data_IF_044860693322
#
_entry.id   IF_044860693322
#
_cell.length_a   1.000
_cell.length_b   1.000
_cell.length_c   1.000
_cell.angle_alpha   90.00
_cell.angle_beta   90.00
_cell.angle_gamma   90.00
#
_symmetry.space_group_name_H-M   'P 1'
#
loop_
_entity.id
_entity.type
_entity.pdbx_description
1 polymer ?
#
# COMPACT_ATOMS: atom_id res chain seq x y z
N UNK A 1 -23.61 -55.19 22.30
CA UNK A 1 -22.55 -54.23 22.75
C UNK A 1 -21.21 -55.10 21.47
N UNK A 2 -20.73 -53.64 21.17
CA UNK A 2 -20.73 -52.14 21.31
C UNK A 2 -20.26 -51.85 20.43
N UNK A 3 -21.35 -50.67 19.81
CA UNK A 3 -21.17 -50.05 18.49
C UNK A 3 -19.64 -48.82 18.44
N UNK A 4 -18.84 -48.63 17.48
CA UNK A 4 -17.64 -48.03 17.73
C UNK A 4 -17.98 -47.57 16.34
N UNK A 5 -17.94 -45.61 17.27
CA UNK A 5 -17.54 -44.47 17.03
C UNK A 5 -17.35 -43.94 15.34
N UNK A 6 -16.99 -42.25 14.43
CA UNK A 6 -16.99 -41.28 15.37
C UNK A 6 -18.04 -40.40 14.84
N UNK A 7 -18.61 -38.90 16.10
CA UNK A 7 -19.18 -38.06 15.54
C UNK A 7 -18.83 -37.14 14.67
N UNK A 8 -19.24 -36.91 13.78
CA UNK A 8 -19.28 -35.91 12.38
C UNK A 8 -18.86 -34.23 13.49
N UNK A 9 -18.02 -34.30 13.61
CA UNK A 9 -18.03 -32.74 14.38
C UNK A 9 -16.83 -31.86 13.29
N UNK A 10 -17.67 -31.57 12.59
CA UNK A 10 -16.83 -30.87 11.19
C UNK A 10 -16.58 -29.14 12.06
N UNK A 11 -15.53 -28.83 11.64
CA UNK A 11 -14.92 -27.85 12.03
C UNK A 11 -15.79 -26.51 12.00
N UNK A 12 -16.31 -26.26 13.13
CA UNK A 12 -17.13 -24.53 12.93
C UNK A 12 -16.31 -23.24 12.95
N UNK A 13 -15.34 -23.63 11.54
CA UNK A 13 -14.95 -22.50 10.75
C UNK A 13 -15.80 -20.93 10.62
N UNK A 14 -15.92 -20.26 12.02
CA UNK A 14 -16.25 -19.04 12.48
C UNK A 14 -15.54 -18.63 11.10
N UNK A 15 -16.22 -17.82 10.00
CA UNK A 15 -15.95 -17.05 8.80
C UNK A 15 -16.56 -16.03 9.70
N UNK A 16 -15.65 -15.19 10.40
CA UNK A 16 -15.51 -13.93 11.09
C UNK A 16 -14.84 -12.95 9.74
N UNK A 17 -16.52 -12.98 9.23
CA UNK A 17 -16.72 -11.76 7.89
C UNK A 17 -15.72 -10.52 7.94
N UNK A 18 -14.73 -10.25 8.42
CA UNK A 18 -13.69 -8.91 8.17
C UNK A 18 -14.41 -8.45 6.76
N UNK A 19 -15.21 -7.13 6.86
CA UNK A 19 -15.82 -6.59 6.13
C UNK A 19 -13.91 -6.36 5.38
N UNK A 20 -13.84 -6.22 4.37
CA UNK A 20 -12.11 -5.43 3.89
C UNK A 20 -11.57 -6.22 2.72
N UNK A 21 -11.58 -5.89 1.87
CA UNK A 21 -10.31 -6.53 0.78
C UNK A 21 -10.73 -8.32 -0.03
N UNK A 22 -11.68 -8.14 -0.94
CA UNK A 22 -12.01 -9.32 -1.77
C UNK A 22 -10.45 -9.89 -2.25
N UNK A 23 -9.97 -11.38 -2.19
CA UNK A 23 -9.41 -12.20 -2.26
C UNK A 23 -8.44 -11.35 -4.12
N UNK A 24 -8.78 -10.65 -5.05
CA UNK A 24 -8.38 -10.24 -5.92
C UNK A 24 -7.73 -8.85 -5.76
N UNK A 25 -8.14 -8.06 -4.47
CA UNK A 25 -8.21 -6.71 -3.79
C UNK A 25 -6.93 -7.36 -3.05
N UNK A 26 -6.80 -8.38 -2.24
CA UNK A 26 -5.12 -8.87 -1.78
C UNK A 26 -4.37 -9.10 -2.32
N UNK A 27 -4.80 -10.09 -3.65
CA UNK A 27 -3.35 -9.98 -4.81
C UNK A 27 -3.67 -8.57 -5.55
N UNK A 28 -4.24 -7.82 -5.81
CA UNK A 28 -3.59 -6.42 -6.31
C UNK A 28 -2.52 -5.57 -5.54
N UNK A 29 -2.69 -5.29 -4.18
CA UNK A 29 -2.26 -4.59 -2.85
C UNK A 29 -0.75 -5.66 -2.84
N UNK A 30 -0.63 -6.99 -2.93
CA UNK A 30 0.30 -8.16 -2.85
C UNK A 30 1.38 -7.42 -4.40
N UNK A 31 0.24 -7.15 -5.37
CA UNK A 31 1.28 -7.23 -6.74
C UNK A 31 2.26 -5.65 -6.54
N UNK A 32 1.02 -4.55 -5.79
CA UNK A 32 1.48 -3.54 -6.29
C UNK A 32 2.52 -3.38 -5.03
N UNK A 33 2.44 -3.26 -3.65
CA UNK A 33 3.70 -3.44 -2.79
C UNK A 33 4.87 -4.23 -3.42
N UNK A 34 4.85 -5.06 -4.15
CA UNK A 34 5.80 -6.33 -4.28
C UNK A 34 6.17 -5.24 -5.89
N UNK A 35 5.58 -4.29 -6.35
CA UNK A 35 6.28 -3.36 -7.61
C UNK A 35 6.52 -1.55 -7.00
N UNK A 36 6.60 -1.47 -5.63
CA UNK A 36 7.00 -0.34 -4.80
C UNK A 36 8.33 -0.44 -3.80
N UNK A 37 8.32 -1.73 -3.23
CA UNK A 37 8.55 -1.78 -1.90
C UNK A 37 9.76 -1.89 -1.88
N UNK A 38 10.88 -1.48 -1.87
CA UNK A 38 12.63 -1.69 -2.09
C UNK A 38 12.80 -0.94 -3.34
N UNK A 39 11.83 -0.43 -4.39
CA UNK A 39 12.01 0.46 -5.01
C UNK A 39 12.13 2.43 -5.21
N UNK A 40 12.48 2.48 -5.89
CA UNK A 40 12.93 4.50 -5.49
C UNK A 40 11.47 4.81 -7.02
N UNK A 41 11.03 5.66 -6.03
CA UNK A 41 9.56 6.00 -6.97
C UNK A 41 9.92 7.74 -7.64
N UNK A 42 9.81 7.67 -8.47
CA UNK A 42 10.37 8.92 -8.94
C UNK A 42 8.97 9.59 -9.83
N UNK A 43 8.79 11.72 -9.48
CA UNK A 43 7.40 12.03 -9.98
C UNK A 43 7.72 13.21 -9.38
N UNK A 44 7.53 14.46 -10.20
CA UNK A 44 6.93 15.89 -10.33
C UNK A 44 8.06 16.58 -8.81
N UNK A 45 9.35 16.15 -9.48
CA UNK A 45 10.20 16.63 -8.65
C UNK A 45 10.73 15.48 -6.94
N UNK A 46 9.72 14.59 -6.49
CA UNK A 46 10.21 13.69 -5.61
C UNK A 46 10.76 12.77 -6.36
N UNK A 47 12.03 12.37 -5.35
CA UNK A 47 12.37 10.98 -5.49
C UNK A 47 12.31 10.11 -3.80
N UNK A 48 11.77 9.26 -4.22
CA UNK A 48 10.92 8.73 -2.69
C UNK A 48 11.71 7.22 -2.96
N UNK A 49 12.36 6.23 -1.87
CA UNK A 49 12.55 5.16 -1.51
C UNK A 49 11.40 4.75 -0.53
N UNK A 50 10.33 3.17 -0.73
CA UNK A 50 9.66 2.70 0.07
C UNK A 50 10.45 1.52 0.29
N UNK A 51 10.94 1.44 1.98
CA UNK A 51 11.33 0.46 3.24
C UNK A 51 10.73 -0.13 3.17
N UNK A 52 11.07 -1.87 3.37
CA UNK A 52 9.87 -3.10 3.89
C UNK A 52 9.20 -2.51 4.57
N UNK A 53 9.98 -1.46 5.55
CA UNK A 53 8.75 -1.46 7.11
C UNK A 53 7.64 -0.56 6.44
N UNK A 54 7.26 -0.30 4.99
CA UNK A 54 6.49 1.19 4.89
C UNK A 54 6.81 2.19 5.36
N UNK A 55 7.97 2.59 5.88
CA UNK A 55 8.49 4.09 5.56
C UNK A 55 8.65 4.41 4.29
N UNK A 56 8.25 6.20 4.22
CA UNK A 56 8.33 6.46 3.03
C UNK A 56 9.86 7.07 3.22
N UNK A 57 11.63 7.69 2.75
CA UNK A 57 12.23 8.23 2.88
C UNK A 57 12.82 8.60 1.17
N UNK A 58 12.65 10.05 1.93
CA UNK A 58 13.17 10.56 -0.04
C UNK A 58 13.70 12.23 0.03
N UNK A 59 13.11 12.48 -1.06
CA UNK A 59 13.66 14.08 -0.88
C UNK A 59 12.87 14.99 -1.61
N UNK A 60 11.86 16.24 -1.40
CA UNK A 60 11.19 16.39 -2.19
C UNK A 60 11.65 18.04 -2.90
N UNK A 61 11.91 18.64 -4.02
CA UNK A 61 12.64 19.37 -4.63
C UNK A 61 13.78 19.81 -4.09
N UNK A 62 14.52 18.53 -3.48
CA UNK A 62 16.09 19.08 -2.89
C UNK A 62 15.65 18.75 -0.90
N UNK A 63 15.06 19.36 -0.80
CA UNK A 63 14.47 18.93 0.80
C UNK A 63 14.04 17.40 1.18
N UNK A 64 15.05 16.77 2.57
CA UNK A 64 14.92 15.42 2.22
C UNK A 64 13.49 15.87 3.47
N UNK A 65 12.85 14.44 3.26
CA UNK A 65 11.24 14.29 4.29
C UNK A 65 11.54 12.40 4.67
N UNK A 66 10.80 12.32 5.33
CA UNK A 66 10.49 11.28 5.93
C UNK A 66 8.84 11.26 6.41
N UNK A 67 8.44 9.78 6.21
CA UNK A 67 7.15 9.32 6.02
C UNK A 67 6.42 8.17 6.37
N UNK A 68 5.37 7.73 5.95
CA UNK A 68 4.46 6.67 5.65
C UNK A 68 3.94 6.25 4.78
N UNK A 69 3.19 4.96 3.85
CA UNK A 69 2.70 5.25 3.26
C UNK A 69 1.08 4.43 4.01
N UNK A 70 0.59 4.09 2.52
CA UNK A 70 -1.23 3.61 3.15
C UNK A 70 -1.72 3.25 1.45
N UNK A 71 -1.69 1.82 1.02
CA UNK A 71 -2.60 1.70 0.13
C UNK A 71 -3.52 1.58 0.36
N UNK A 72 -4.72 2.24 -0.19
CA UNK A 72 -6.17 2.95 -0.32
C UNK A 72 -6.84 2.72 -1.42
N UNK A 73 -7.68 1.48 -1.50
CA UNK A 73 -8.09 1.47 -3.45
C UNK A 73 -7.55 1.99 -4.31
N UNK A 74 -6.39 1.18 -4.51
CA UNK A 74 -5.47 1.08 -5.81
C UNK A 74 -5.11 2.43 -5.57
N UNK A 75 -4.81 3.07 -4.48
CA UNK A 75 -4.34 4.33 -4.72
C UNK A 75 -2.77 4.36 -3.33
N UNK A 76 -1.81 4.99 -3.68
CA UNK A 76 -0.54 5.18 -2.99
C UNK A 76 -0.81 6.62 -1.89
N UNK A 77 -1.39 6.28 -1.10
CA UNK A 77 -1.42 7.63 0.02
C UNK A 77 -0.23 7.44 0.86
N UNK A 78 0.53 8.87 0.73
CA UNK A 78 1.51 9.50 1.38
C UNK A 78 1.07 10.32 3.16
N UNK A 79 1.98 9.76 4.23
CA UNK A 79 1.49 10.49 5.18
C UNK A 79 2.73 11.20 5.75
N UNK A 80 2.83 12.41 5.19
CA UNK A 80 4.32 12.95 5.79
C UNK A 80 4.12 13.32 7.12
N UNK A 81 5.73 13.45 7.87
CA UNK A 81 5.92 14.26 9.16
C UNK A 81 5.88 15.60 9.21
N UNK A 82 6.72 15.87 8.15
CA UNK A 82 7.25 17.54 8.05
C UNK A 82 6.38 18.45 7.66
N UNK A 83 6.05 19.53 8.30
CA UNK A 83 5.00 20.43 7.87
C UNK A 83 5.59 21.47 6.56
N UNK A 84 6.66 21.49 6.03
CA UNK A 84 6.63 22.14 4.80
C UNK A 84 6.56 21.49 3.91
N UNK A 85 7.11 20.07 4.16
CA UNK A 85 6.88 18.70 2.97
C UNK A 85 4.81 18.36 2.88
N UNK A 86 4.44 18.78 3.72
CA UNK A 86 2.82 18.64 4.16
C UNK A 86 2.49 19.62 3.21
N UNK A 87 2.96 20.42 3.50
CA UNK A 87 1.99 22.25 2.32
C UNK A 87 2.41 21.66 1.08
N UNK A 88 3.96 21.33 0.43
CA UNK A 88 4.25 21.13 -0.93
C UNK A 88 3.47 19.82 -1.13
N UNK A 89 3.43 19.07 -0.91
CA UNK A 89 3.13 17.75 -1.31
C UNK A 89 1.07 17.77 -1.07
N UNK A 90 0.32 18.83 -1.52
CA UNK A 90 -1.22 19.19 -0.89
C UNK A 90 -1.89 18.06 -1.69
N UNK A 91 -1.54 17.23 -2.55
CA UNK A 91 -1.48 15.85 -2.89
C UNK A 91 -1.52 14.25 -2.00
N UNK A 92 -2.44 14.18 -0.82
CA UNK A 92 -1.81 12.82 -0.18
C UNK A 92 -1.83 11.58 -1.00
N UNK A 93 -2.56 11.55 -1.99
CA UNK A 93 -2.51 10.11 -2.82
C UNK A 93 -2.34 10.04 -4.19
N UNK A 94 -1.37 9.34 -4.78
CA UNK A 94 -1.16 8.78 -6.04
C UNK A 94 -1.69 7.54 -6.60
N UNK A 95 -1.99 7.46 -7.88
CA UNK A 95 -1.58 6.00 -8.73
C UNK A 95 -0.34 5.89 -9.39
N UNK A 96 -0.09 4.38 -8.73
CA UNK A 96 1.40 3.91 -9.21
C UNK A 96 1.14 3.78 -10.59
N UNK A 97 2.17 4.31 -11.69
CA UNK A 97 2.19 3.43 -12.68
C UNK A 97 3.39 2.71 -12.83
N UNK A 98 3.09 1.68 -13.18
CA UNK A 98 3.97 0.74 -13.72
C UNK A 98 4.78 0.66 -15.16
N UNK A 99 6.06 1.12 -15.63
CA UNK A 99 6.20 1.10 -16.78
C UNK A 99 7.00 -0.92 -17.28
N UNK A 100 6.82 -1.23 -16.20
CA UNK A 100 7.71 -2.66 -16.54
C UNK A 100 8.84 -2.59 -15.59
N UNK A 101 9.59 -1.31 -15.39
CA UNK A 101 11.40 -0.89 -14.72
C UNK A 101 10.97 -0.17 -13.94
N UNK A 102 10.12 1.01 -13.68
CA UNK A 102 10.10 2.38 -13.09
C UNK A 102 8.64 2.27 -12.84
N UNK A 103 8.49 2.72 -11.28
CA UNK A 103 7.14 3.20 -10.96
C UNK A 103 6.93 4.62 -11.09
N UNK A 104 5.98 5.53 -11.26
CA UNK A 104 5.89 6.65 -11.43
C UNK A 104 4.64 7.09 -10.82
N UNK A 105 4.93 7.92 -9.90
CA UNK A 105 3.68 8.17 -9.12
C UNK A 105 2.94 9.17 -9.89
N UNK A 106 1.34 9.34 -10.18
CA UNK A 106 0.70 10.20 -11.23
C UNK A 106 -0.34 10.69 -10.27
N UNK A 107 -0.75 12.17 -9.81
CA UNK A 107 -1.44 12.40 -9.17
C UNK A 107 -2.98 12.54 -9.31
N UNK A 108 -3.73 12.17 -8.25
CA UNK A 108 -5.17 12.06 -8.79
C UNK A 108 -5.52 13.38 -8.69
N UNK A 109 -5.87 13.85 -9.70
CA UNK A 109 -6.93 15.00 -9.05
C UNK A 109 -8.17 14.68 -8.94
N UNK A 110 -8.40 14.67 -7.41
CA UNK A 110 -9.69 14.70 -6.87
C UNK A 110 -11.07 16.13 -7.17
N UNK A 111 -11.58 16.07 -8.33
CA UNK A 111 -12.18 16.75 -9.15
C UNK A 111 -14.12 16.55 -8.04
#
# INVERSE_FOLDING_TARGET
>A
MISSLPACSAPDVASDGSVGETADSLERRRAFNAAIVGHTLRGDGVDVTVAEDGALVGTHLGVPFVGSWEYRRGLFCTSLRSEDVRRAADRRCYRAATDGRSVTLVPVIDT
#
